data_IF_686669468001
#
_entry.id   IF_686669468001
#
_cell.length_a   1.000
_cell.length_b   1.000
_cell.length_c   1.000
_cell.angle_alpha   90.00
_cell.angle_beta   90.00
_cell.angle_gamma   90.00
#
_symmetry.space_group_name_H-M   'P 1'
#
loop_
_entity.id
_entity.type
_entity.pdbx_description
1 polymer ?
#
# COMPACT_ATOMS: atom_id res chain seq x y z
N UNK A 1 6.50 -4.38 -12.20
CA UNK A 1 6.25 -4.53 -10.26
C UNK A 1 6.97 -5.97 -9.71
N UNK A 2 6.52 -6.05 -8.33
CA UNK A 2 7.29 -7.00 -8.16
C UNK A 2 6.23 -8.01 -7.84
N UNK A 3 4.99 -8.70 -8.52
CA UNK A 3 4.24 -9.63 -7.93
C UNK A 3 4.19 -10.37 -9.35
N UNK A 4 4.58 -9.90 -10.72
CA UNK A 4 4.11 -10.05 -11.96
C UNK A 4 2.46 -10.84 -12.25
N UNK A 5 2.14 -10.07 -11.73
CA UNK A 5 0.53 -9.78 -11.86
C UNK A 5 -0.25 -8.85 -11.27
N UNK A 6 -1.50 -8.15 -11.75
CA UNK A 6 -2.20 -7.40 -11.54
C UNK A 6 -2.60 -7.00 -9.86
N UNK A 7 -2.49 -6.12 -8.90
CA UNK A 7 -3.86 -6.02 -7.59
C UNK A 7 -4.71 -5.21 -7.53
N UNK A 8 -5.33 -5.64 -6.96
CA UNK A 8 -6.48 -4.58 -6.46
C UNK A 8 -5.94 -3.22 -5.30
N UNK A 9 -5.82 -2.08 -5.99
CA UNK A 9 -5.35 -1.22 -5.36
C UNK A 9 -6.39 -1.00 -4.03
N UNK A 10 -7.50 -0.80 -3.75
CA UNK A 10 -9.01 -0.87 -2.94
C UNK A 10 -8.22 -1.95 -1.67
N UNK A 11 -8.67 -3.16 -2.30
CA UNK A 11 -8.07 -4.27 -1.49
C UNK A 11 -6.36 -4.25 -0.92
N UNK A 12 -5.64 -3.67 -1.27
CA UNK A 12 -4.47 -3.41 -1.47
C UNK A 12 -3.83 -2.47 0.08
N UNK A 13 -4.54 -1.51 -0.30
CA UNK A 13 -4.67 -0.41 0.91
C UNK A 13 -5.38 -0.68 1.97
N UNK A 14 -7.13 -1.69 1.91
CA UNK A 14 -7.29 -1.92 3.33
C UNK A 14 -6.44 -2.80 3.59
N UNK A 15 -6.29 -4.01 2.89
CA UNK A 15 -5.11 -4.94 3.71
C UNK A 15 -3.74 -4.24 4.23
N UNK A 16 -2.89 -3.25 3.95
CA UNK A 16 -1.61 -2.43 4.56
C UNK A 16 -2.52 -1.68 5.61
N UNK A 17 -3.72 -0.93 5.70
CA UNK A 17 -4.35 0.10 6.76
C UNK A 17 -4.56 -1.24 8.39
N UNK A 18 -5.17 -2.18 7.40
CA UNK A 18 -5.71 -3.49 8.60
C UNK A 18 -4.72 -3.45 9.43
N UNK A 19 -3.16 -4.10 8.55
CA UNK A 19 -2.49 -4.83 9.56
C UNK A 19 -1.58 -3.31 10.33
N UNK A 20 -1.89 -2.07 10.14
CA UNK A 20 -1.32 -1.02 10.88
C UNK A 20 0.37 -0.66 9.65
N UNK A 21 0.39 -1.51 8.73
CA UNK A 21 1.65 -1.17 8.04
C UNK A 21 1.61 0.24 7.50
N UNK A 22 0.66 0.91 7.10
CA UNK A 22 0.65 2.25 6.28
C UNK A 22 -0.44 3.21 7.46
N UNK A 23 -0.34 4.63 7.38
CA UNK A 23 -1.29 5.34 8.31
C UNK A 23 -1.61 6.38 7.48
N UNK A 24 -2.79 6.92 7.08
CA UNK A 24 -3.43 8.28 6.41
C UNK A 24 -2.26 9.38 7.28
N UNK A 25 -1.82 10.06 6.50
CA UNK A 25 -1.14 11.47 6.84
C UNK A 25 -2.20 12.62 6.73
N UNK A 26 -3.51 12.37 6.87
CA UNK A 26 -4.32 13.86 6.49
C UNK A 26 -4.31 14.67 5.43
N UNK A 27 -3.08 14.61 4.79
CA UNK A 27 -2.94 15.21 3.52
C UNK A 27 -3.17 14.64 2.16
N UNK A 28 -3.55 15.22 1.60
CA UNK A 28 -3.49 14.79 -0.36
C UNK A 28 -2.77 15.51 -0.71
N UNK A 29 -2.52 14.35 -1.96
CA UNK A 29 -1.63 14.77 -3.04
C UNK A 29 -1.72 16.01 -3.88
N UNK A 30 -0.96 16.64 -4.32
CA UNK A 30 -1.60 17.82 -5.60
C UNK A 30 -2.13 17.38 -6.98
N UNK A 31 -2.97 18.21 -7.00
CA UNK A 31 -3.94 17.70 -8.49
C UNK A 31 -2.98 17.76 -9.44
N UNK A 32 -2.83 16.46 -10.22
CA UNK A 32 -2.19 16.47 -11.54
C UNK A 32 -2.69 17.24 -12.31
N UNK A 33 -2.23 17.39 -13.61
CA UNK A 33 -2.66 17.91 -15.10
C UNK A 33 -3.54 16.90 -15.68
N UNK A 34 -3.87 15.97 -15.54
CA UNK A 34 -4.86 15.12 -15.92
C UNK A 34 -6.06 15.14 -15.48
N UNK A 35 -6.28 16.13 -14.13
CA UNK A 35 -7.67 16.16 -13.13
C UNK A 35 -7.84 14.93 -12.76
N UNK A 36 -9.30 15.02 -11.67
CA UNK A 36 -9.38 14.14 -10.50
C UNK A 36 -9.16 14.09 -9.38
N UNK A 37 -10.05 13.59 -8.26
CA UNK A 37 -9.95 13.63 -7.02
C UNK A 37 -8.76 13.80 -6.50
N UNK A 38 -7.99 14.45 -5.73
CA UNK A 38 -7.33 14.33 -5.01
C UNK A 38 -6.75 12.94 -4.16
N UNK A 39 -5.51 12.52 -4.61
CA UNK A 39 -5.26 10.61 -3.82
C UNK A 39 -4.96 11.64 -2.87
N UNK A 40 -5.46 10.62 -1.24
CA UNK A 40 -5.14 10.68 0.05
C UNK A 40 -3.20 10.24 0.06
N UNK A 41 -2.38 10.95 0.90
CA UNK A 41 -1.35 10.80 1.45
C UNK A 41 -1.32 9.48 2.19
N UNK A 42 -0.29 8.89 2.29
CA UNK A 42 -0.16 7.48 3.41
C UNK A 42 1.50 7.40 3.86
N UNK A 43 1.66 7.22 4.96
CA UNK A 43 3.06 7.10 5.05
C UNK A 43 3.39 5.41 6.01
N UNK A 44 4.59 4.70 5.58
CA UNK A 44 4.46 3.52 6.49
C UNK A 44 4.64 3.75 8.13
N UNK A 45 4.24 3.35 8.96
CA UNK A 45 4.37 3.26 10.28
C UNK A 45 5.80 2.77 11.11
N UNK A 46 6.41 2.23 10.62
CA UNK A 46 7.57 2.20 10.57
C UNK A 46 8.78 2.80 9.75
N UNK A 47 9.52 3.35 10.29
CA UNK A 47 10.67 3.98 9.27
C UNK A 47 12.33 2.97 9.13
N UNK A 48 11.92 1.61 9.58
CA UNK A 48 12.91 0.65 9.65
C UNK A 48 12.35 -0.60 8.60
N UNK A 49 13.38 -1.79 7.99
CA UNK A 49 12.56 -2.54 7.15
C UNK A 49 12.09 -3.88 8.14
N UNK A 50 11.10 -4.05 8.31
CA UNK A 50 10.46 -4.95 9.00
C UNK A 50 9.48 -5.96 8.02
N UNK A 51 9.51 -7.35 8.62
CA UNK A 51 8.93 -8.67 8.49
C UNK A 51 7.02 -7.44 8.29
N UNK A 52 6.25 -7.26 7.69
CA UNK A 52 5.02 -7.12 7.88
C UNK A 52 3.78 -8.31 8.06
N UNK A 53 4.28 -9.46 7.52
CA UNK A 53 3.31 -10.71 7.69
C UNK A 53 4.58 -11.78 7.40
N UNK A 54 4.75 -12.47 8.49
CA UNK A 54 6.03 -13.44 8.90
C UNK A 54 5.24 -14.86 8.72
N UNK A 55 3.74 -14.76 8.63
CA UNK A 55 3.69 -16.23 7.60
C UNK A 55 2.95 -16.37 6.25
N UNK A 56 3.42 -14.89 5.26
CA UNK A 56 2.69 -14.56 4.04
C UNK A 56 3.36 -15.76 2.99
N UNK A 57 2.63 -17.18 2.78
CA UNK A 57 3.01 -18.32 1.94
C UNK A 57 2.99 -17.65 1.25
N UNK A 58 4.24 -17.15 0.16
CA UNK A 58 4.19 -17.14 -1.21
C UNK A 58 4.21 -18.52 -2.32
N UNK A 59 2.95 -18.30 -3.18
CA UNK A 59 2.63 -19.58 -3.88
C UNK A 59 4.34 -20.21 -4.49
N UNK A 60 4.55 -20.98 -4.00
CA UNK A 60 6.07 -21.50 -4.58
C UNK A 60 5.94 -21.45 -6.27
N UNK A 61 7.03 -21.65 -6.73
CA UNK A 61 7.04 -21.37 -7.99
C UNK A 61 6.81 -22.52 -8.98
N UNK A 62 5.83 -23.03 -9.64
CA UNK A 62 5.37 -24.04 -10.38
C UNK A 62 3.89 -23.80 -10.83
#
# INVERSE_FOLDING_TARGET
>A
AALGYQVDATNLQRVLARRGVITRTGTTAHPGRSGGRPAAMYRFTDSRLRVTDEFAALRPPG
#
